data_IF_681155570544
#
_entry.id   IF_681155570544
#
_cell.length_a   1.000
_cell.length_b   1.000
_cell.length_c   1.000
_cell.angle_alpha   90.00
_cell.angle_beta   90.00
_cell.angle_gamma   90.00
#
_symmetry.space_group_name_H-M   'P 1'
#
loop_
_entity.id
_entity.type
_entity.pdbx_description
1 polymer ?
#
# COMPACT_ATOMS: atom_id res chain seq x y z
N UNK A 1 5.06 -18.09 4.01
CA UNK A 1 4.29 -17.34 3.75
C UNK A 1 3.53 -16.47 4.28
N UNK A 2 3.18 -15.28 3.84
CA UNK A 2 2.37 -14.03 4.63
C UNK A 2 0.94 -14.55 4.40
N UNK A 3 0.21 -14.67 5.60
CA UNK A 3 -1.22 -15.02 5.59
C UNK A 3 -2.04 -13.74 5.77
N UNK A 4 -1.82 -13.12 6.42
CA UNK A 4 -2.52 -11.00 6.70
C UNK A 4 -1.93 -10.52 5.30
N UNK A 5 -2.42 -9.37 5.03
CA UNK A 5 -2.55 -8.32 3.92
C UNK A 5 -3.52 -7.22 5.07
N UNK A 6 -2.53 -5.54 4.43
CA UNK A 6 -3.15 -4.61 5.43
C UNK A 6 -3.35 -3.78 4.58
N UNK A 7 -4.50 -2.82 4.04
CA UNK A 7 -4.82 -1.72 3.12
C UNK A 7 -4.86 -0.99 4.09
N UNK A 8 -4.35 0.35 3.29
CA UNK A 8 -4.40 1.64 4.23
C UNK A 8 -5.52 2.79 3.50
N UNK A 9 -7.10 2.58 4.63
CA UNK A 9 -7.78 3.02 3.95
C UNK A 9 -7.76 4.69 4.57
N UNK A 10 -7.28 5.32 5.47
CA UNK A 10 -7.63 6.00 6.61
C UNK A 10 -7.53 7.69 5.56
N UNK A 11 -6.89 7.80 4.59
CA UNK A 11 -6.71 8.93 3.99
C UNK A 11 -7.80 9.77 4.11
N UNK A 12 -7.56 11.24 3.61
CA UNK A 12 -8.66 12.09 3.16
C UNK A 12 -8.92 12.15 2.04
N UNK A 13 -7.82 12.12 1.35
CA UNK A 13 -7.95 12.56 -0.46
C UNK A 13 -7.75 13.70 -1.14
N UNK A 14 -7.07 14.55 -0.26
CA UNK A 14 -7.40 15.97 -0.63
C UNK A 14 -7.45 16.47 -2.10
N UNK A 15 -6.45 15.48 -2.63
CA UNK A 15 -5.77 15.97 -3.99
C UNK A 15 -6.78 15.78 -5.19
N UNK A 16 -7.68 14.58 -4.71
CA UNK A 16 -8.87 14.51 -5.18
C UNK A 16 -10.20 15.24 -5.08
N UNK A 17 -10.39 16.55 -4.31
CA UNK A 17 -11.41 17.21 -4.35
C UNK A 17 -12.02 17.60 -5.65
N UNK A 18 -13.06 18.12 -5.52
CA UNK A 18 -14.15 18.03 -5.10
C UNK A 18 -14.92 16.79 -4.32
N UNK A 19 -14.23 15.77 -5.11
CA UNK A 19 -14.87 14.32 -5.16
C UNK A 19 -14.93 13.33 -3.84
N UNK A 20 -13.44 13.39 -3.24
CA UNK A 20 -13.53 12.85 -1.97
C UNK A 20 -14.18 13.86 -0.76
N UNK A 21 -14.51 14.71 -1.07
CA UNK A 21 -15.68 15.52 -0.02
C UNK A 21 -16.63 14.51 0.61
N UNK A 22 -16.90 13.79 -0.26
CA UNK A 22 -18.34 12.67 -0.28
C UNK A 22 -17.90 11.29 -0.59
N UNK A 23 -16.58 10.85 -1.07
CA UNK A 23 -16.65 9.97 -1.25
C UNK A 23 -15.36 9.43 -1.03
N UNK A 24 -14.74 8.66 -0.26
CA UNK A 24 -13.12 7.91 0.37
C UNK A 24 -12.53 7.78 -0.84
N UNK A 25 -11.58 8.19 -1.30
CA UNK A 25 -10.46 7.67 -2.48
C UNK A 25 -10.99 6.25 -2.43
N UNK A 26 -10.33 5.63 -1.59
CA UNK A 26 -10.12 3.75 -2.23
C UNK A 26 -11.66 3.57 -2.81
N UNK A 27 -12.74 3.97 -2.68
CA UNK A 27 -14.38 3.71 -3.07
C UNK A 27 -13.93 4.37 -4.49
N UNK A 28 -13.54 5.16 -5.08
CA UNK A 28 -13.59 5.33 -6.00
C UNK A 28 -13.43 5.04 -6.88
N UNK A 29 -14.12 5.09 -8.45
CA UNK A 29 -14.30 4.41 -9.51
C UNK A 29 -13.78 4.55 -11.03
N UNK A 30 -12.98 3.23 -11.38
CA UNK A 30 -12.39 3.54 -12.47
C UNK A 30 -12.70 2.26 -13.48
N UNK A 31 -13.68 2.62 -14.36
CA UNK A 31 -14.63 1.65 -15.30
C UNK A 31 -14.88 0.68 -14.31
N UNK A 32 -16.01 1.15 -13.23
CA UNK A 32 -17.38 0.66 -12.54
C UNK A 32 -16.29 -0.26 -11.48
N UNK A 33 -15.20 -0.17 -11.64
CA UNK A 33 -14.44 -1.33 -10.26
C UNK A 33 -13.87 -0.01 -9.49
N UNK A 34 -14.23 -0.03 -8.13
CA UNK A 34 -13.56 0.59 -7.08
C UNK A 34 -11.50 0.44 -6.82
N UNK A 35 -11.06 1.44 -6.80
CA UNK A 35 -9.66 1.01 -6.06
C UNK A 35 -9.55 0.13 -5.30
N UNK A 36 -10.22 0.04 -4.18
CA UNK A 36 -10.29 -1.44 -3.16
C UNK A 36 -10.84 -2.27 -3.27
N UNK A 37 -11.44 -2.66 -4.39
CA UNK A 37 -11.99 -3.50 -5.27
C UNK A 37 -11.23 -4.45 -5.88
N UNK A 38 -9.94 -3.49 -6.59
CA UNK A 38 -8.92 -4.06 -7.38
C UNK A 38 -7.95 -4.58 -6.33
N UNK A 39 -7.72 -3.94 -5.45
CA UNK A 39 -6.19 -3.94 -4.25
C UNK A 39 -6.87 -5.73 -3.75
N UNK A 40 -8.27 -5.99 -2.98
CA UNK A 40 -8.90 -6.90 -2.45
C UNK A 40 -8.51 -8.06 -3.85
N UNK A 41 -9.06 -7.80 -4.62
CA UNK A 41 -9.18 -9.00 -5.77
C UNK A 41 -7.84 -9.25 -6.20
N UNK A 42 -6.90 -8.57 -6.44
CA UNK A 42 -5.51 -8.84 -6.25
C UNK A 42 -4.50 -10.06 -4.98
N UNK A 43 -5.05 -9.06 -3.65
CA UNK A 43 -4.74 -10.05 -2.60
C UNK A 43 -5.57 -11.38 -2.20
N UNK A 44 -6.57 -11.55 -3.09
CA UNK A 44 -7.41 -12.90 -3.14
C UNK A 44 -6.44 -14.01 -4.18
N UNK A 45 -5.78 -13.29 -5.33
CA UNK A 45 -5.63 -14.14 -5.79
C UNK A 45 -3.95 -14.64 -5.36
N UNK A 46 -3.79 -13.64 -5.12
CA UNK A 46 -2.52 -13.79 -4.11
C UNK A 46 -2.51 -15.15 -3.27
N UNK A 47 -3.58 -15.65 -2.83
CA UNK A 47 -3.66 -17.08 -1.70
C UNK A 47 -3.52 -16.22 -0.45
N UNK A 48 -3.89 -14.91 0.52
CA UNK A 48 -3.96 -14.65 1.58
C UNK A 48 -4.90 -14.84 2.05
N UNK A 49 -5.23 -14.98 3.40
CA UNK A 49 -6.35 -15.16 4.08
C UNK A 49 -6.98 -14.11 4.87
N UNK A 50 -6.48 -13.49 5.10
CA UNK A 50 -7.04 -12.46 5.79
C UNK A 50 -6.76 -10.97 5.37
N UNK A 51 -7.63 -10.04 5.81
CA UNK A 51 -7.40 -8.66 5.31
C UNK A 51 -7.65 -7.97 6.29
N UNK A 52 -6.64 -6.44 6.82
CA UNK A 52 -6.98 -5.88 7.76
C UNK A 52 -6.95 -4.70 7.12
N UNK A 53 -7.96 -3.39 7.35
CA UNK A 53 -8.61 -2.36 6.76
C UNK A 53 -8.49 -1.32 7.58
N UNK A 54 -6.98 -0.10 7.64
CA UNK A 54 -8.35 0.77 8.49
C UNK A 54 -8.49 2.20 7.98
N UNK A 55 -9.59 2.50 8.57
CA UNK A 55 -10.29 3.57 8.05
C UNK A 55 -10.42 4.68 9.37
N UNK A 56 -10.67 5.86 8.71
CA UNK A 56 -10.46 7.23 10.01
C UNK A 56 -11.87 8.03 8.78
N UNK A 57 -11.19 8.58 7.62
CA UNK A 57 -12.39 9.59 7.12
C UNK A 57 -13.19 8.49 6.72
N UNK A 58 -14.40 9.45 6.63
CA UNK A 58 -15.79 8.74 5.71
C UNK A 58 -15.97 7.12 5.56
N UNK A 59 -15.80 6.92 7.29
CA UNK A 59 -15.31 5.61 7.55
C UNK A 59 -16.91 4.36 7.27
N UNK A 60 -17.75 5.02 7.98
CA UNK A 60 -18.87 4.24 7.20
C UNK A 60 -19.32 3.00 6.24
N UNK A 61 -19.07 4.42 5.22
CA UNK A 61 -19.00 3.96 3.64
C UNK A 61 -17.90 2.51 3.84
N UNK A 62 -16.89 2.47 3.86
CA UNK A 62 -16.09 1.04 3.57
C UNK A 62 -17.17 -0.37 4.56
N UNK A 63 -17.99 0.20 5.69
CA UNK A 63 -18.78 -1.17 6.02
C UNK A 63 -19.99 -0.96 4.68
N UNK A 64 -20.52 -0.45 4.23
CA UNK A 64 -21.70 -0.96 3.72
C UNK A 64 -20.92 -1.08 2.24
N UNK A 65 -19.71 -0.75 1.29
CA UNK A 65 -19.05 -1.24 0.52
C UNK A 65 -18.65 -3.17 1.02
N UNK A 66 -17.92 -3.22 1.69
CA UNK A 66 -17.95 -4.52 2.19
C UNK A 66 -19.21 -5.38 2.06
N UNK A 67 -20.37 -4.87 2.63
CA UNK A 67 -21.29 -5.52 2.63
C UNK A 67 -21.74 -5.84 1.65
N UNK A 68 -21.99 -4.67 0.62
CA UNK A 68 -22.41 -5.05 -0.93
C UNK A 68 -21.72 -5.73 -1.70
N UNK A 69 -21.00 -6.58 -1.41
CA UNK A 69 -19.82 -7.60 -2.21
C UNK A 69 -19.22 -8.52 -1.46
N UNK A 70 -19.55 -9.66 -2.51
CA UNK A 70 -18.90 -11.39 -2.13
C UNK A 70 -17.61 -11.46 -2.37
N UNK A 71 -16.76 -10.68 -1.03
CA UNK A 71 -15.45 -11.75 -1.06
C UNK A 71 -15.12 -12.96 -0.58
N UNK A 72 -14.43 -13.44 -1.29
CA UNK A 72 -13.56 -15.13 -0.60
C UNK A 72 -13.17 -15.06 0.49
N UNK A 73 -12.87 -14.18 1.18
CA UNK A 73 -11.60 -13.57 2.30
C UNK A 73 -11.99 -12.84 3.33
N UNK A 74 -11.12 -13.73 4.65
CA UNK A 74 -11.92 -12.35 5.79
C UNK A 74 -11.56 -11.30 5.56
N UNK A 75 -12.07 -10.11 5.66
CA UNK A 75 -11.78 -8.42 5.87
C UNK A 75 -12.32 -8.00 6.81
N UNK A 76 -11.10 -7.26 8.03
CA UNK A 76 -11.74 -6.93 8.88
C UNK A 76 -11.25 -5.22 8.91
N UNK A 77 -12.51 -4.52 9.25
CA UNK A 77 -11.99 -3.26 9.60
C UNK A 77 -11.36 -2.83 10.84
N UNK A 78 -10.75 -1.97 11.00
CA UNK A 78 -9.49 -1.51 12.03
C UNK A 78 -9.86 0.19 12.03
N UNK A 79 -10.60 1.07 13.00
CA UNK A 79 -10.31 2.48 12.93
C UNK A 79 -9.60 2.43 13.94
N UNK A 80 -8.79 3.79 13.60
CA UNK A 80 -7.63 4.45 13.69
C UNK A 80 -7.97 5.20 15.12
N UNK A 81 -9.49 5.22 15.29
CA UNK A 81 -9.68 5.97 16.73
C UNK A 81 -10.26 7.43 16.62
N UNK A 82 -10.04 8.16 17.46
CA UNK A 82 -10.17 10.03 17.64
C UNK A 82 -9.17 10.61 16.46
N UNK A 83 -8.37 10.16 16.26
CA UNK A 83 -7.36 11.21 15.67
C UNK A 83 -6.76 10.09 14.24
N UNK A 84 -6.07 10.96 13.47
CA UNK A 84 -5.70 10.31 12.34
C UNK A 84 -4.50 9.43 12.64
N UNK A 85 -3.92 8.04 12.08
CA UNK A 85 -2.60 7.68 12.62
C UNK A 85 -1.43 7.85 11.55
N UNK A 86 -1.72 8.37 10.76
CA UNK A 86 -1.02 8.18 9.77
C UNK A 86 -0.63 7.05 9.02
N UNK A 87 0.43 6.61 8.17
CA UNK A 87 0.87 5.64 7.63
C UNK A 87 1.53 4.55 8.88
N UNK A 88 2.64 4.80 9.32
CA UNK A 88 3.27 3.98 10.31
C UNK A 88 2.87 3.82 11.40
N UNK A 89 1.66 5.06 12.39
CA UNK A 89 0.93 4.35 12.99
C UNK A 89 -0.69 3.88 12.88
N UNK A 90 -1.11 3.77 11.59
CA UNK A 90 -2.45 3.02 11.24
C UNK A 90 -2.12 1.83 10.83
N UNK A 91 -0.53 1.21 10.44
CA UNK A 91 -0.16 0.14 10.47
C UNK A 91 0.15 -0.51 12.19
N UNK A 92 0.68 0.02 12.72
CA UNK A 92 0.90 -0.33 13.68
C UNK A 92 -0.07 -0.91 14.68
N UNK A 93 -1.22 0.37 14.65
CA UNK A 93 -2.69 -0.39 15.12
C UNK A 93 -3.48 -1.63 14.74
N UNK A 94 -3.19 -1.52 13.26
CA UNK A 94 -3.83 -3.04 12.28
C UNK A 94 -3.21 -4.05 13.32
N UNK A 95 -1.66 -4.20 13.47
CA UNK A 95 -0.67 -5.44 13.77
C UNK A 95 -0.75 -5.95 15.02
N UNK A 96 -1.02 -4.53 16.14
CA UNK A 96 -0.94 -4.61 17.25
C UNK A 96 -0.79 -5.70 18.48
N UNK A 97 -2.65 -6.25 17.98
CA UNK A 97 -3.10 -8.06 18.53
C UNK A 97 -2.37 -9.29 17.78
N UNK A 98 -2.18 -8.78 16.59
CA UNK A 98 -1.12 -10.20 16.24
C UNK A 98 -0.35 -10.82 16.59
N UNK A 99 -0.58 -12.36 16.90
CA UNK A 99 0.71 -13.45 16.71
C UNK A 99 0.94 -12.90 14.82
N UNK A 100 1.14 -12.94 14.23
CA UNK A 100 1.70 -12.66 12.94
C UNK A 100 3.36 -11.90 12.80
N UNK A 101 4.27 -12.51 12.78
CA UNK A 101 5.33 -11.74 12.07
C UNK A 101 5.70 -10.53 11.04
N UNK A 102 5.24 -10.93 9.91
CA UNK A 102 5.28 -11.01 8.66
C UNK A 102 4.08 -10.26 7.78
N UNK A 103 4.00 -9.26 7.49
CA UNK A 103 2.85 -8.56 6.90
C UNK A 103 2.95 -7.92 5.52
N UNK A 104 2.48 -8.54 4.65
CA UNK A 104 1.86 -7.39 3.36
C UNK A 104 1.04 -6.09 3.47
N UNK A 105 1.34 -5.08 2.53
CA UNK A 105 0.68 -3.93 3.28
C UNK A 105 0.56 -3.49 1.64
N UNK A 106 -0.51 -2.76 1.09
CA UNK A 106 -0.90 -2.24 0.34
C UNK A 106 -1.78 -0.76 0.18
N UNK A 107 -1.22 0.25 -0.64
CA UNK A 107 -1.89 1.01 -0.52
C UNK A 107 -2.90 1.27 -1.80
N UNK A 108 -4.44 1.62 -1.78
CA UNK A 108 -5.40 1.33 -2.70
C UNK A 108 -5.22 2.09 -3.52
N UNK A 109 -4.97 3.06 -3.71
CA UNK A 109 -4.57 4.49 -4.95
C UNK A 109 -3.74 4.16 -5.71
N UNK A 110 -2.81 2.81 -6.10
CA UNK A 110 -2.69 2.25 -7.02
C UNK A 110 -3.74 1.31 -8.07
N UNK A 111 -3.71 1.19 -9.38
CA UNK A 111 -4.53 1.07 -10.01
C UNK A 111 -4.12 -0.99 -10.27
N UNK A 112 -4.52 -1.69 -9.33
CA UNK A 112 -3.87 -2.75 -8.91
C UNK A 112 -4.67 -4.01 -9.79
N UNK A 113 -3.82 -4.75 -10.65
CA UNK A 113 -4.37 -5.97 -11.50
C UNK A 113 -3.31 -7.31 -11.10
N UNK A 114 -4.17 -8.25 -12.16
CA UNK A 114 -3.84 -9.31 -11.85
C UNK A 114 -2.18 -9.38 -12.53
N UNK A 115 -2.01 -8.37 -13.60
CA UNK A 115 -0.07 -8.69 -13.79
C UNK A 115 0.86 -8.65 -12.82
N UNK A 116 0.52 -8.12 -11.23
CA UNK A 116 1.35 -7.58 -10.64
C UNK A 116 1.47 -9.11 -9.38
N UNK A 117 0.46 -10.53 -9.48
CA UNK A 117 0.62 -11.46 -8.99
C UNK A 117 1.96 -11.73 -9.38
N UNK A 118 2.56 -12.44 -9.74
CA UNK A 118 3.44 -12.80 -10.18
C UNK A 118 4.83 -12.22 -9.65
N UNK A 119 4.58 -11.07 -9.94
CA UNK A 119 6.01 -9.77 -9.27
C UNK A 119 5.74 -9.92 -7.98
N UNK A 120 4.05 -9.61 -6.93
CA UNK A 120 4.46 -9.86 -5.65
C UNK A 120 4.92 -11.03 -4.79
N UNK A 121 4.68 -12.25 -5.81
CA UNK A 121 5.13 -14.10 -5.30
C UNK A 121 6.18 -13.97 -5.38
N UNK A 122 7.76 -13.26 -6.35
CA UNK A 122 9.01 -13.34 -6.46
C UNK A 122 9.68 -12.38 -5.31
N UNK A 123 8.97 -11.08 -5.50
CA UNK A 123 8.86 -10.12 -3.66
C UNK A 123 8.79 -11.28 -2.73
N UNK A 124 7.74 -12.02 -2.93
CA UNK A 124 7.56 -12.88 -1.20
C UNK A 124 8.41 -13.67 -1.01
N UNK A 125 9.22 -14.36 -2.26
CA UNK A 125 9.97 -15.84 -2.17
C UNK A 125 10.99 -14.85 -1.74
N UNK A 126 11.46 -13.81 -1.78
CA UNK A 126 13.04 -13.09 -2.03
C UNK A 126 13.20 -12.83 -0.51
N UNK A 127 12.06 -11.90 -0.05
CA UNK A 127 11.72 -11.69 1.24
C UNK A 127 12.01 -12.71 2.36
N UNK A 128 11.44 -14.06 2.19
CA UNK A 128 12.16 -15.36 3.26
C UNK A 128 12.85 -15.81 3.18
N UNK A 129 13.80 -15.89 1.33
CA UNK A 129 14.90 -16.64 0.81
C UNK A 129 16.17 -15.99 1.59
N UNK A 130 16.28 -14.62 1.77
CA UNK A 130 17.46 -13.59 2.16
C UNK A 130 16.81 -12.86 3.52
N UNK A 131 15.88 -13.77 4.26
CA UNK A 131 15.46 -13.69 5.83
C UNK A 131 15.36 -11.73 5.81
N UNK A 132 14.96 -11.19 4.68
CA UNK A 132 14.97 -9.63 4.75
C UNK A 132 13.79 -9.40 6.08
N UNK A 133 13.82 -8.23 6.70
CA UNK A 133 12.49 -7.33 7.41
C UNK A 133 11.41 -6.44 7.10
N UNK A 134 12.08 -6.50 6.04
CA UNK A 134 11.44 -5.12 4.97
C UNK A 134 11.62 -5.28 3.18
N UNK A 135 10.75 -5.03 2.26
CA UNK A 135 10.88 -5.15 0.97
C UNK A 135 9.80 -4.36 0.39
N UNK A 136 10.32 -3.40 -0.35
CA UNK A 136 9.40 -2.63 -1.30
C UNK A 136 9.35 -2.89 -2.65
N UNK A 137 8.41 -2.42 -3.06
CA UNK A 137 7.90 -2.49 -4.63
C UNK A 137 7.84 -1.87 -5.35
N UNK A 138 8.63 -1.69 -6.23
CA UNK A 138 9.72 -0.10 -6.82
C UNK A 138 9.23 -0.31 -8.67
N UNK A 139 9.13 0.45 -9.67
CA UNK A 139 8.93 1.03 -10.50
C UNK A 139 9.66 1.53 -10.96
N UNK A 140 10.57 1.56 -11.97
CA UNK A 140 11.14 2.44 -12.63
C UNK A 140 9.96 3.66 -13.31
N UNK A 141 10.45 5.38 -13.06
CA UNK A 141 9.44 6.20 -13.38
C UNK A 141 9.19 5.87 -14.54
N UNK A 142 10.30 5.91 -15.62
CA UNK A 142 10.11 5.40 -17.27
C UNK A 142 8.13 4.52 -17.81
N UNK A 143 8.00 3.58 -16.50
CA UNK A 143 6.65 3.13 -16.53
C UNK A 143 5.80 3.84 -15.94
N UNK A 144 5.83 4.75 -15.07
CA UNK A 144 4.69 5.67 -14.75
C UNK A 144 3.84 6.22 -15.61
N UNK A 145 2.68 6.25 -15.57
CA UNK A 145 1.50 6.71 -16.35
C UNK A 145 1.27 8.65 -16.64
N UNK A 146 1.07 8.71 -14.72
CA UNK A 146 1.73 9.88 -15.00
C UNK A 146 3.00 10.22 -14.37
N UNK A 147 3.10 11.01 -15.57
CA UNK A 147 5.11 11.78 -16.11
C UNK A 147 5.24 12.61 -14.70
N UNK A 148 4.49 13.75 -14.52
CA UNK A 148 4.82 14.42 -12.99
C UNK A 148 5.15 13.40 -11.93
N UNK A 149 5.39 12.62 -11.97
CA UNK A 149 5.94 11.56 -10.66
C UNK A 149 7.36 11.53 -10.78
N UNK A 150 7.88 12.17 -9.42
CA UNK A 150 9.25 11.91 -9.75
C UNK A 150 9.78 10.63 -8.78
N UNK A 151 10.78 10.36 -8.58
CA UNK A 151 10.94 9.33 -8.40
C UNK A 151 11.36 9.65 -6.72
N UNK A 152 11.20 8.61 -5.69
CA UNK A 152 11.24 8.16 -4.25
C UNK A 152 12.63 7.53 -3.67
N UNK A 153 13.56 6.42 -4.67
CA UNK A 153 14.80 6.17 -4.40
C UNK A 153 15.40 5.78 -5.96
N UNK A 154 16.74 5.48 -5.81
CA UNK A 154 17.69 4.41 -6.63
C UNK A 154 17.25 3.52 -5.71
N UNK A 155 17.72 2.03 -6.80
CA UNK A 155 17.93 0.67 -6.50
C UNK A 155 19.24 0.29 -6.83
N UNK A 156 19.95 -0.33 -6.37
CA UNK A 156 21.13 -1.34 -6.57
C UNK A 156 21.58 -2.41 -5.88
N UNK A 157 21.28 -3.76 -6.69
CA UNK A 157 21.43 -4.98 -6.33
C UNK A 157 19.90 -5.39 -4.86
N UNK A 158 18.94 -4.68 -5.10
CA UNK A 158 17.94 -4.44 -4.42
C UNK A 158 18.12 -4.17 -2.72
N UNK A 159 19.20 -3.56 -3.42
CA UNK A 159 19.56 -1.79 -1.63
C UNK A 159 18.90 -0.76 -2.58
N UNK A 160 17.88 0.26 -1.73
CA UNK A 160 17.50 0.82 -1.48
C UNK A 160 18.45 2.29 -1.28
N UNK A 161 18.34 3.35 -2.03
CA UNK A 161 19.21 4.10 -1.36
C UNK A 161 18.63 5.69 -2.27
N UNK A 162 18.79 6.66 -1.56
CA UNK A 162 18.81 8.14 -2.15
C UNK A 162 19.83 9.22 -2.63
N UNK A 163 20.39 8.39 -3.47
CA UNK A 163 21.25 9.02 -4.41
C UNK A 163 21.03 10.44 -5.03
N UNK A 164 21.22 11.23 -5.53
CA UNK A 164 20.20 12.54 -6.47
C UNK A 164 19.55 12.36 -7.67
N UNK A 165 19.78 11.25 -8.49
CA UNK A 165 18.72 11.33 -9.29
C UNK A 165 18.05 9.89 -8.65
N UNK A 166 17.08 10.44 -8.52
CA UNK A 166 15.80 9.23 -8.44
C UNK A 166 15.09 8.93 -9.32
N UNK A 167 15.37 7.23 -9.52
CA UNK A 167 14.67 7.07 -10.79
C UNK A 167 13.60 5.86 -10.54
N UNK A 168 13.26 5.75 -9.09
CA UNK A 168 12.33 4.23 -8.98
C UNK A 168 11.44 5.27 -8.46
N UNK A 169 10.23 4.61 -8.12
CA UNK A 169 9.02 5.01 -7.27
C UNK A 169 8.71 3.53 -6.75
N UNK A 170 8.34 4.01 -5.17
CA UNK A 170 7.48 3.14 -4.37
C UNK A 170 6.09 3.14 -5.00
N UNK A 171 6.12 2.26 -5.06
CA UNK A 171 4.29 1.92 -6.00
C UNK A 171 3.34 1.50 -5.21
N UNK A 172 3.16 1.20 -3.65
CA UNK A 172 2.64 0.97 -2.77
C UNK A 172 1.84 -0.45 -2.23
N UNK A 173 3.50 -1.13 -2.42
CA UNK A 173 3.38 -2.77 -1.85
C UNK A 173 4.11 -3.13 -1.25
N UNK A 174 4.48 -3.08 -0.18
CA UNK A 174 5.71 -3.46 0.85
C UNK A 174 5.06 -4.68 1.83
N UNK A 175 6.03 -5.87 2.13
CA UNK A 175 6.80 -6.81 3.14
C UNK A 175 6.99 -6.34 4.10
N UNK A 176 6.98 -6.60 5.09
CA UNK A 176 7.52 -6.04 6.41
C UNK A 176 7.27 -6.70 8.34
N UNK A 177 8.01 -6.41 8.35
CA UNK A 177 8.35 -7.71 9.79
C UNK A 177 7.48 -6.67 10.59
N UNK A 178 7.22 -6.99 11.96
CA UNK A 178 6.40 -6.57 12.99
C UNK A 178 7.54 -6.28 14.27
N UNK A 179 8.56 -6.43 14.26
CA UNK A 179 9.81 -6.30 15.03
C UNK A 179 10.58 -4.79 14.72
N UNK A 180 10.02 -4.27 13.45
CA UNK A 180 10.81 -2.67 12.97
C UNK A 180 9.79 -1.54 13.82
N UNK A 181 8.41 -2.15 14.10
CA UNK A 181 7.33 -1.09 14.90
C UNK A 181 8.04 -1.18 16.70
N UNK A 182 8.78 -0.20 16.41
CA UNK A 182 9.13 -0.41 18.42
C UNK A 182 8.00 0.55 19.36
N UNK A 183 7.76 1.47 18.69
CA UNK A 183 6.88 2.66 19.74
C UNK A 183 5.73 1.53 20.81
N UNK A 184 5.77 2.37 21.94
CA UNK A 184 5.27 1.80 22.71
C UNK A 184 3.92 2.23 22.85
N UNK A 185 3.57 2.97 22.35
CA UNK A 185 1.97 3.67 22.09
C UNK A 185 1.83 3.78 20.67
N UNK A 186 0.26 3.55 20.63
CA UNK A 186 0.34 3.82 18.99
C UNK A 186 -0.04 5.30 19.15
N UNK A 187 0.39 6.06 17.72
CA UNK A 187 0.52 7.70 17.86
C UNK A 187 0.44 7.61 16.10
N UNK A 188 0.53 9.01 15.96
CA UNK A 188 0.55 9.55 14.44
C UNK A 188 2.15 9.70 14.05
N UNK A 189 2.47 8.82 13.23
CA UNK A 189 3.73 8.76 12.69
C UNK A 189 3.57 8.45 11.34
N UNK A 190 4.48 8.51 10.39
CA UNK A 190 4.92 8.05 8.77
C UNK A 190 5.46 6.71 9.06
N UNK A 191 5.67 5.85 7.97
CA UNK A 191 5.72 4.71 7.43
C UNK A 191 7.51 4.88 7.31
N UNK A 192 7.77 6.48 6.79
CA UNK A 192 9.23 7.21 6.48
C UNK A 192 9.76 7.22 7.69
N UNK A 193 9.58 7.04 8.80
CA UNK A 193 10.31 6.86 10.17
C UNK A 193 11.22 5.92 9.90
N UNK A 194 10.50 4.63 9.92
CA UNK A 194 11.30 3.24 9.45
C UNK A 194 11.91 3.24 8.41
N UNK A 195 11.07 3.67 7.42
CA UNK A 195 12.24 4.04 5.71
C UNK A 195 13.77 4.45 5.96
N UNK A 196 13.12 5.60 7.09
CA UNK A 196 14.67 6.45 6.86
C UNK A 196 15.64 5.57 7.99
N UNK A 197 15.24 5.70 9.14
CA UNK A 197 16.61 4.92 9.93
C UNK A 197 17.04 3.47 9.07
N UNK A 198 16.25 2.76 8.49
CA UNK A 198 16.38 1.34 7.18
C UNK A 198 17.66 1.70 6.28
N UNK A 199 17.46 3.07 5.80
CA UNK A 199 18.37 3.36 4.75
C UNK A 199 19.20 3.76 5.55
N UNK A 200 19.34 4.50 6.80
CA UNK A 200 20.74 5.22 7.22
C UNK A 200 21.95 4.03 7.86
N UNK A 201 20.49 2.83 7.87
CA UNK A 201 21.60 1.26 8.19
C UNK A 201 21.80 0.62 6.93
N UNK A 202 21.71 0.94 5.65
CA UNK A 202 21.55 0.01 4.42
C UNK A 202 20.67 -1.37 4.57
N UNK A 203 19.79 -1.17 5.01
CA UNK A 203 18.69 -2.15 5.09
C UNK A 203 17.73 -1.93 4.47
N UNK A 204 17.12 -1.17 3.73
CA UNK A 204 15.80 -0.95 3.05
C UNK A 204 15.89 -1.59 1.91
N UNK A 205 14.99 -2.98 1.32
CA UNK A 205 15.17 -3.70 0.00
C UNK A 205 14.33 -3.19 -0.43
N UNK A 206 14.74 -3.25 -1.78
CA UNK A 206 13.29 -2.84 -3.16
C UNK A 206 13.61 -4.49 -4.10
N UNK A 207 12.66 -4.80 -4.49
CA UNK A 207 12.07 -5.36 -5.54
C UNK A 207 11.65 -4.58 -6.51
N UNK A 208 12.14 -4.88 -8.16
CA UNK A 208 12.14 -3.98 -9.05
C UNK A 208 11.06 -4.46 -9.71
N UNK A 209 9.92 -4.14 -9.78
CA UNK A 209 8.83 -4.19 -10.73
C UNK A 209 8.87 -4.03 -12.47
N UNK A 210 8.50 -4.45 -13.23
CA UNK A 210 8.81 -4.22 -15.31
C UNK A 210 7.07 -3.96 -15.81
N UNK A 211 6.18 -3.94 -14.81
CA UNK A 211 5.07 -3.51 -14.99
C UNK A 211 4.60 -1.75 -15.37
N UNK A 212 3.63 -1.52 -15.97
CA UNK A 212 3.60 -0.61 -16.05
C UNK A 212 2.52 0.22 -14.66
N UNK A 213 2.43 1.43 -14.78
CA UNK A 213 1.87 1.73 -12.86
C UNK A 213 1.02 3.06 -13.35
N UNK A 214 -0.33 2.74 -13.03
CA UNK A 214 -1.69 3.39 -12.83
C UNK A 214 -1.90 3.78 -11.59
N UNK A 215 -1.49 5.07 -10.87
CA UNK A 215 -1.62 5.62 -9.46
C UNK A 215 -2.64 6.92 -9.76
N UNK A 216 -3.76 6.58 -8.44
CA UNK A 216 -4.64 7.43 -9.01
C UNK A 216 -3.89 9.05 -7.70
N UNK A 217 -3.48 9.67 -8.50
CA UNK A 217 -2.65 11.24 -7.57
C UNK A 217 -3.81 12.07 -7.73
N UNK A 218 -3.94 12.83 -8.44
CA UNK A 218 -5.04 13.72 -8.25
C UNK A 218 -6.31 13.80 -9.34
N UNK A 219 -6.71 14.80 -9.46
CA UNK A 219 -8.20 15.08 -9.99
C UNK A 219 -7.94 14.89 -11.69
N UNK A 220 -6.95 15.55 -12.16
CA UNK A 220 -6.74 15.38 -13.35
C UNK A 220 -6.06 14.02 -13.92
N UNK A 221 -5.16 13.30 -12.99
CA UNK A 221 -5.29 12.39 -13.44
C UNK A 221 -6.27 11.00 -13.25
N UNK A 222 -6.74 11.08 -12.51
CA UNK A 222 -8.41 10.90 -12.12
C UNK A 222 -9.21 10.63 -13.19
N UNK A 223 -9.30 11.93 -14.02
CA UNK A 223 -10.10 11.97 -15.40
C UNK A 223 -9.75 10.57 -16.75
N UNK A 224 -8.15 11.42 -16.56
CA UNK A 224 -7.46 10.40 -17.76
C UNK A 224 -7.74 8.86 -17.81
N UNK A 225 -7.59 8.84 -16.44
CA UNK A 225 -7.49 6.95 -16.13
C UNK A 225 -9.45 6.77 -16.47
N UNK A 226 -10.31 7.34 -16.08
CA UNK A 226 -11.47 6.94 -16.55
C UNK A 226 -11.71 6.47 -18.33
N UNK A 227 -10.76 7.61 -19.18
CA UNK A 227 -10.63 7.43 -20.36
C UNK A 227 -9.90 6.85 -21.12
N UNK A 228 -9.37 5.77 -20.31
CA UNK A 228 -8.58 4.16 -20.45
C UNK A 228 -9.45 3.49 -21.15
#
# INVERSE_FOLDING_TARGET
RINTALILCAGFGKRLNPITLNTPKPLLEIKDVSMLERCINLIEKLGIQKILINTFYLKDQFSVFLNSKNFNIDIKIIEDGEHILDTGGGIQNMIKDSNEKDFIIFNPDTIWSNDYKDEILKMEKMYFSEKLENILLLVNKKFSFDKKLKGDFNLKNNLINKEVEKEFIYIGCQIINKKLFIKEKIENYSILEIWNNLLDQKKLFGYESQKDFYHLTDLDIFKKLKDL
#
